data_IF_140427227957
#
_entry.id   IF_140427227957
#
_cell.length_a   1.000
_cell.length_b   1.000
_cell.length_c   1.000
_cell.angle_alpha   90.00
_cell.angle_beta   90.00
_cell.angle_gamma   90.00
#
_symmetry.space_group_name_H-M   'P 1'
#
loop_
_entity.id
_entity.type
_entity.pdbx_description
1 polymer ?
#
# COMPACT_ATOMS: atom_id res chain seq x y z
N UNK A 1 -53.59 15.86 -29.27
CA UNK A 1 -52.38 15.80 -28.67
C UNK A 1 -51.26 15.74 -29.41
N UNK A 2 -50.87 16.72 -29.38
CA UNK A 2 -49.55 16.19 -30.49
C UNK A 2 -48.30 16.07 -29.39
N UNK A 3 -47.53 14.64 -29.56
CA UNK A 3 -46.51 13.85 -29.02
C UNK A 3 -45.17 14.72 -29.73
N UNK A 4 -44.95 15.81 -29.07
CA UNK A 4 -43.69 16.19 -29.32
C UNK A 4 -42.49 15.08 -28.89
N UNK A 5 -42.01 14.58 -30.66
CA UNK A 5 -40.91 13.86 -30.34
C UNK A 5 -39.66 14.19 -30.22
N UNK A 6 -39.59 14.79 -28.85
CA UNK A 6 -38.24 15.41 -28.60
C UNK A 6 -36.33 14.13 -29.64
N UNK A 7 -36.30 14.76 -30.14
CA UNK A 7 -34.84 14.44 -30.82
C UNK A 7 -33.73 13.92 -29.77
N UNK A 8 -33.49 12.13 -29.00
CA UNK A 8 -32.64 12.82 -28.28
C UNK A 8 -31.21 12.93 -28.96
N UNK A 9 -30.71 14.12 -28.51
CA UNK A 9 -29.80 14.53 -28.73
C UNK A 9 -28.57 13.32 -28.66
N UNK A 10 -27.60 12.90 -29.48
CA UNK A 10 -26.59 11.97 -29.54
C UNK A 10 -25.26 12.33 -29.05
N UNK A 11 -25.13 12.70 -27.49
CA UNK A 11 -23.74 13.47 -27.23
C UNK A 11 -23.00 12.42 -27.26
N UNK A 12 -22.50 11.41 -28.07
CA UNK A 12 -21.56 10.06 -27.82
C UNK A 12 -20.34 10.83 -28.72
N UNK A 13 -20.57 11.27 -29.68
CA UNK A 13 -18.92 11.94 -30.43
C UNK A 13 -18.70 13.40 -29.13
N UNK A 14 -18.97 13.89 -28.93
CA UNK A 14 -18.70 14.91 -27.80
C UNK A 14 -17.80 14.28 -26.33
N UNK A 15 -18.62 13.29 -25.89
CA UNK A 15 -18.21 12.28 -24.99
C UNK A 15 -16.83 11.85 -25.22
N UNK A 16 -16.21 11.45 -26.75
CA UNK A 16 -15.16 10.70 -26.89
C UNK A 16 -14.37 11.93 -27.60
N UNK A 17 -14.87 13.46 -28.03
CA UNK A 17 -14.13 14.15 -28.30
C UNK A 17 -13.54 14.81 -26.56
N UNK A 18 -14.12 14.72 -25.59
CA UNK A 18 -13.40 15.19 -24.02
C UNK A 18 -12.41 14.07 -23.48
N UNK A 19 -12.34 12.97 -23.77
CA UNK A 19 -11.88 11.71 -23.42
C UNK A 19 -10.52 11.48 -24.32
N UNK A 20 -10.51 12.73 -25.63
CA UNK A 20 -9.33 12.13 -26.27
C UNK A 20 -8.01 12.59 -25.33
N UNK A 21 -8.04 13.83 -24.85
CA UNK A 21 -6.89 14.33 -24.19
C UNK A 21 -6.37 13.33 -23.01
N UNK A 22 -7.24 12.85 -22.55
CA UNK A 22 -6.83 11.98 -21.56
C UNK A 22 -6.06 10.38 -21.83
N UNK A 23 -6.99 10.03 -23.44
CA UNK A 23 -6.37 8.52 -23.75
C UNK A 23 -5.08 8.93 -24.21
N UNK A 24 -4.58 9.98 -24.62
CA UNK A 24 -3.75 10.59 -25.33
C UNK A 24 -2.44 10.56 -24.35
N UNK A 25 -2.89 11.38 -23.00
CA UNK A 25 -1.88 11.53 -21.87
C UNK A 25 -1.35 9.92 -21.84
N UNK A 26 -2.27 8.69 -21.28
CA UNK A 26 -2.87 7.93 -20.68
C UNK A 26 -1.82 6.66 -21.61
N UNK A 27 -2.17 7.05 -22.85
CA UNK A 27 -1.42 6.28 -23.70
C UNK A 27 0.22 6.33 -24.01
N UNK A 28 0.46 7.67 -24.12
CA UNK A 28 2.09 7.98 -24.08
C UNK A 28 3.03 8.07 -22.87
N UNK A 29 2.29 7.90 -21.81
CA UNK A 29 2.89 8.26 -20.57
C UNK A 29 2.66 6.33 -19.86
N UNK A 30 1.91 6.21 -20.08
CA UNK A 30 1.51 4.65 -19.30
C UNK A 30 1.68 3.68 -19.86
N UNK A 31 0.73 3.59 -21.10
CA UNK A 31 0.84 1.99 -22.07
C UNK A 31 2.22 1.80 -22.96
N UNK A 32 2.89 2.70 -23.52
CA UNK A 32 4.17 3.30 -24.12
C UNK A 32 4.95 3.08 -23.30
N UNK A 33 5.47 3.33 -21.89
CA UNK A 33 6.49 3.25 -21.06
C UNK A 33 6.02 1.12 -20.54
N UNK A 34 4.81 1.22 -20.40
CA UNK A 34 4.58 -0.31 -19.96
C UNK A 34 5.00 -1.84 -21.00
N UNK A 35 4.78 -1.41 -22.30
CA UNK A 35 5.13 -1.64 -23.44
C UNK A 35 6.47 -2.32 -23.56
N UNK A 36 7.21 -1.09 -23.75
CA UNK A 36 8.66 -1.15 -23.42
C UNK A 36 9.59 -1.77 -22.23
N UNK A 37 9.17 -2.19 -21.11
CA UNK A 37 9.43 -2.62 -20.40
C UNK A 37 9.18 -3.92 -20.36
N UNK A 38 7.92 -4.08 -20.74
CA UNK A 38 7.62 -5.79 -21.49
C UNK A 38 8.61 -6.33 -22.73
N UNK A 39 8.72 -5.37 -23.82
CA UNK A 39 9.71 -5.44 -24.34
C UNK A 39 11.11 -6.01 -23.95
N UNK A 40 11.65 -5.02 -23.04
CA UNK A 40 12.97 -4.98 -22.87
C UNK A 40 12.92 -6.22 -21.93
N UNK A 41 12.02 -6.88 -21.14
CA UNK A 41 12.48 -7.69 -20.55
C UNK A 41 13.29 -9.19 -21.31
N UNK A 42 12.80 -9.02 -22.50
CA UNK A 42 12.91 -10.45 -23.57
C UNK A 42 14.42 -9.97 -23.68
N UNK A 43 15.42 -8.97 -23.27
CA UNK A 43 16.16 -8.35 -24.30
C UNK A 43 17.53 -8.76 -23.10
N UNK A 44 18.61 -9.00 -23.38
CA UNK A 44 19.77 -8.62 -22.33
C UNK A 44 20.23 -7.15 -22.81
N UNK A 45 20.22 -6.28 -21.81
CA UNK A 45 20.74 -4.64 -22.02
C UNK A 45 21.21 -4.55 -20.48
N UNK A 46 22.65 -3.82 -20.14
CA UNK A 46 22.83 -3.65 -19.02
C UNK A 46 24.28 -2.60 -19.56
N UNK A 47 24.89 -2.03 -18.73
CA UNK A 47 25.85 -1.65 -18.19
C UNK A 47 26.83 -2.29 -18.31
N UNK A 48 28.18 -2.53 -18.42
CA UNK A 48 29.58 -3.44 -18.27
C UNK A 48 30.41 -1.76 -18.15
N UNK A 49 30.57 -1.25 -16.71
CA UNK A 49 31.75 -0.55 -16.92
C UNK A 49 31.18 0.86 -18.02
N UNK A 50 31.85 1.08 -18.20
CA UNK A 50 30.93 2.25 -19.42
C UNK A 50 30.35 1.69 -21.05
N UNK A 51 30.84 0.42 -21.37
CA UNK A 51 30.13 -0.15 -21.86
C UNK A 51 28.87 -0.60 -22.26
N UNK A 52 28.03 -0.29 -23.20
CA UNK A 52 26.73 -0.87 -23.16
C UNK A 52 26.48 -2.31 -23.30
N UNK A 53 26.31 -3.92 -23.41
CA UNK A 53 25.62 -4.91 -23.59
C UNK A 53 24.91 -5.07 -23.85
N UNK A 54 24.35 -5.14 -25.60
CA UNK A 54 23.26 -4.92 -25.90
C UNK A 54 22.29 -3.89 -26.80
N UNK A 55 21.24 -3.96 -26.99
CA UNK A 55 20.38 -4.94 -26.87
C UNK A 55 20.37 -6.14 -27.50
N UNK A 56 20.53 -7.27 -26.95
CA UNK A 56 20.74 -8.40 -27.70
C UNK A 56 19.39 -9.58 -26.99
N UNK A 57 18.70 -10.00 -28.00
CA UNK A 57 17.26 -10.84 -27.63
C UNK A 57 18.07 -12.59 -27.21
N UNK A 58 17.29 -12.38 -25.87
CA UNK A 58 17.74 -13.29 -25.13
C UNK A 58 15.93 -13.89 -24.44
N UNK A 59 14.99 -13.90 -25.21
CA UNK A 59 14.03 -14.35 -24.73
C UNK A 59 13.63 -14.94 -23.21
N UNK A 60 13.09 -15.85 -22.44
CA UNK A 60 12.80 -16.31 -21.02
C UNK A 60 13.83 -15.93 -20.23
N UNK A 61 15.56 -15.61 -20.47
CA UNK A 61 16.70 -15.72 -19.86
C UNK A 61 16.96 -15.13 -18.75
N UNK A 62 16.39 -13.96 -18.60
CA UNK A 62 16.44 -13.08 -17.63
C UNK A 62 15.38 -13.68 -16.35
N UNK A 63 14.14 -13.90 -17.08
CA UNK A 63 13.60 -14.46 -16.20
C UNK A 63 13.75 -15.97 -15.06
N UNK A 64 14.70 -16.98 -16.20
CA UNK A 64 15.29 -17.53 -15.18
C UNK A 64 16.33 -17.23 -14.41
N UNK A 65 17.17 -16.44 -14.62
CA UNK A 65 17.99 -16.11 -14.09
C UNK A 65 17.76 -15.33 -12.51
N UNK A 66 16.72 -14.83 -12.63
CA UNK A 66 15.57 -14.40 -11.49
C UNK A 66 15.45 -15.08 -10.79
N UNK A 67 14.79 -16.13 -11.04
CA UNK A 67 13.91 -17.66 -10.26
C UNK A 67 15.16 -17.83 -10.02
N UNK A 68 15.64 -18.79 -10.24
CA UNK A 68 17.52 -19.32 -10.18
C UNK A 68 17.95 -18.93 -8.90
N UNK A 69 18.45 -17.46 -8.96
CA UNK A 69 19.19 -16.95 -7.91
C UNK A 69 18.44 -16.72 -6.52
N UNK A 70 17.41 -17.20 -6.40
CA UNK A 70 16.42 -17.29 -4.89
C UNK A 70 16.64 -16.24 -4.45
N UNK A 71 16.90 -15.05 -4.93
CA UNK A 71 16.86 -13.32 -4.02
C UNK A 71 15.10 -13.11 -4.18
N UNK A 72 14.67 -13.29 -5.34
CA UNK A 72 13.45 -12.84 -6.17
C UNK A 72 12.18 -13.45 -4.34
N UNK A 73 11.90 -14.75 -4.39
CA UNK A 73 11.58 -14.86 -3.19
C UNK A 73 11.73 -14.73 -1.80
N UNK A 74 13.42 -14.68 -1.39
CA UNK A 74 13.64 -13.67 0.01
C UNK A 74 12.91 -12.47 -0.06
N UNK A 75 13.28 -11.38 -1.15
CA UNK A 75 12.60 -10.52 -1.00
C UNK A 75 11.02 -10.12 -1.43
N UNK A 76 10.36 -10.81 -2.07
CA UNK A 76 8.79 -11.36 -1.99
C UNK A 76 8.41 -11.45 -0.62
N UNK A 77 9.05 -12.70 0.13
CA UNK A 77 8.89 -13.11 1.93
C UNK A 77 9.14 -11.48 2.68
N UNK A 78 9.97 -10.68 2.27
CA UNK A 78 10.33 -9.83 3.33
C UNK A 78 9.33 -8.81 2.72
N UNK A 79 9.06 -8.46 1.80
CA UNK A 79 7.77 -7.23 1.19
C UNK A 79 6.61 -7.64 2.00
N UNK A 80 5.93 -9.15 2.19
CA UNK A 80 5.23 -9.74 2.75
C UNK A 80 5.23 -9.55 4.16
N UNK A 81 6.12 -9.75 4.76
CA UNK A 81 6.33 -10.01 6.57
C UNK A 81 6.33 -8.35 6.65
N UNK A 82 7.10 -7.43 5.78
CA UNK A 82 6.61 -6.18 5.99
C UNK A 82 5.19 -5.23 6.20
N UNK A 83 4.58 -5.81 5.07
CA UNK A 83 3.30 -5.36 4.86
C UNK A 83 2.04 -6.00 5.91
N UNK A 84 2.34 -7.36 6.19
CA UNK A 84 1.41 -7.53 7.22
C UNK A 84 1.91 -6.86 8.64
N UNK A 85 3.14 -7.23 8.71
CA UNK A 85 3.04 -6.31 10.20
C UNK A 85 3.01 -5.34 10.00
N UNK A 86 2.84 -4.13 9.09
CA UNK A 86 2.25 -2.73 9.26
C UNK A 86 0.64 -2.56 8.81
N UNK A 87 0.05 -3.75 7.80
CA UNK A 87 -1.60 -3.76 7.72
C UNK A 87 -2.40 -4.24 8.79
N UNK A 88 -1.68 -5.34 9.60
CA UNK A 88 -2.49 -5.46 11.22
C UNK A 88 -2.90 -4.37 11.86
N UNK A 89 -1.93 -3.63 12.21
CA UNK A 89 -2.16 -2.86 13.02
C UNK A 89 -3.15 -1.78 12.66
N UNK A 90 -2.44 -1.28 11.40
CA UNK A 90 -2.96 -0.36 10.41
C UNK A 90 -4.44 -0.41 10.16
N UNK A 91 -4.94 -1.64 9.93
CA UNK A 91 -6.40 -1.57 9.58
C UNK A 91 -7.08 -2.01 11.11
N UNK A 92 -6.92 -2.62 12.19
CA UNK A 92 -7.59 -2.44 13.94
C UNK A 92 -7.39 -1.10 14.29
N UNK A 93 -6.25 -0.23 14.20
CA UNK A 93 -6.33 1.12 14.93
C UNK A 93 -7.88 2.03 14.38
N UNK A 94 -7.49 1.64 12.48
CA UNK A 94 -8.44 2.31 11.66
C UNK A 94 -9.85 2.22 12.03
N UNK A 95 -10.67 0.77 11.99
CA UNK A 95 -11.59 0.47 12.21
C UNK A 95 -12.34 0.76 13.77
N UNK A 96 -10.71 0.73 14.50
CA UNK A 96 -11.78 1.50 16.00
C UNK A 96 -12.13 2.95 16.25
N UNK A 97 -10.96 3.50 15.36
CA UNK A 97 -11.19 5.04 15.64
C UNK A 97 -11.91 5.36 14.71
N UNK A 98 -12.30 4.67 13.47
CA UNK A 98 -13.50 4.60 12.27
C UNK A 98 -14.88 5.11 12.84
N UNK A 99 -15.10 3.62 13.81
CA UNK A 99 -15.94 3.22 14.38
C UNK A 99 -16.65 4.59 15.76
N UNK A 100 -15.44 4.55 16.84
CA UNK A 100 -15.74 5.72 17.65
C UNK A 100 -16.26 7.23 16.57
N UNK A 101 -15.34 7.75 15.79
CA UNK A 101 -15.49 8.70 15.17
C UNK A 101 -16.93 8.93 14.23
N UNK A 102 -17.20 7.64 13.70
CA UNK A 102 -18.64 7.61 13.12
C UNK A 102 -20.15 7.44 14.33
N UNK A 103 -19.97 7.24 15.20
CA UNK A 103 -20.46 7.01 16.30
C UNK A 103 -21.53 8.25 16.87
N UNK A 104 -22.79 8.57 15.97
CA UNK A 104 -23.29 9.54 17.01
C UNK A 104 -24.05 9.78 18.30
N UNK A 105 -23.86 8.28 18.88
CA UNK A 105 -24.51 8.70 20.13
C UNK A 105 -23.45 8.90 21.24
N UNK A 106 -21.77 8.88 20.72
CA UNK A 106 -20.56 9.15 21.85
C UNK A 106 -20.74 10.21 21.78
N UNK A 107 -21.04 11.35 21.28
CA UNK A 107 -21.08 12.64 20.88
C UNK A 107 -19.58 13.51 21.47
N UNK A 108 -18.92 12.62 20.51
CA UNK A 108 -17.46 12.85 20.98
C UNK A 108 -16.83 14.53 20.36
N UNK A 109 -16.01 15.25 21.85
CA UNK A 109 -15.81 16.86 21.27
C UNK A 109 -15.11 16.74 20.74
N UNK A 110 -14.14 17.67 19.95
CA UNK A 110 -13.06 17.67 18.97
C UNK A 110 -12.64 17.00 18.04
N UNK A 111 -13.85 16.23 17.51
CA UNK A 111 -13.89 15.32 16.39
C UNK A 111 -13.00 15.52 14.95
N UNK A 112 -13.72 17.05 14.93
CA UNK A 112 -12.45 17.76 13.65
C UNK A 112 -10.85 17.59 14.01
N UNK A 113 -10.79 17.71 14.85
CA UNK A 113 -9.43 18.16 15.36
C UNK A 113 -8.94 16.90 15.73
N UNK A 114 -9.01 15.71 16.55
CA UNK A 114 -8.45 14.64 16.02
C UNK A 114 -8.50 14.12 14.47
N UNK A 115 -9.60 14.21 13.93
CA UNK A 115 -9.25 13.76 12.47
C UNK A 115 -7.95 14.33 11.81
N UNK A 116 -8.02 15.54 11.86
CA UNK A 116 -6.47 16.35 11.02
C UNK A 116 -5.69 15.91 11.59
N UNK A 117 -5.48 15.87 13.13
CA UNK A 117 -3.86 15.54 13.97
C UNK A 117 -3.88 13.69 13.10
N UNK A 118 -4.87 12.32 13.09
CA UNK A 118 -4.59 11.27 12.71
C UNK A 118 -4.07 11.46 11.36
N UNK A 119 -4.68 12.37 10.43
CA UNK A 119 -4.22 12.59 9.05
C UNK A 119 -3.03 13.30 8.53
N UNK A 120 -2.43 14.05 9.91
CA UNK A 120 -1.12 14.79 8.84
C UNK A 120 -0.10 14.16 8.69
N UNK A 121 0.32 12.59 9.42
CA UNK A 121 1.89 11.88 9.12
C UNK A 121 1.53 11.34 7.85
N UNK A 122 0.22 11.19 7.07
CA UNK A 122 0.04 10.95 5.63
C UNK A 122 0.30 12.14 4.86
N UNK A 123 0.43 13.33 5.10
CA UNK A 123 0.60 14.93 4.52
C UNK A 123 2.29 14.86 4.57
N UNK A 124 2.73 14.26 5.67
CA UNK A 124 4.59 14.41 5.59
C UNK A 124 5.11 13.32 4.50
N UNK A 125 6.18 13.66 3.72
CA UNK A 125 7.11 13.06 2.76
C UNK A 125 7.20 11.74 3.24
N UNK A 126 7.23 10.74 2.79
CA UNK A 126 7.80 9.63 3.42
C UNK A 126 9.56 9.59 3.77
N UNK A 127 10.07 10.02 2.46
CA UNK A 127 11.43 10.40 2.86
C UNK A 127 11.90 11.20 3.83
N UNK A 128 11.15 12.56 4.64
CA UNK A 128 11.48 13.22 5.05
C UNK A 128 10.76 12.57 7.11
N UNK A 129 9.91 11.80 7.09
CA UNK A 129 9.49 10.74 8.19
C UNK A 129 10.73 10.18 7.79
N UNK A 130 10.96 9.07 7.10
CA UNK A 130 11.92 8.18 7.25
C UNK A 130 13.16 8.80 7.77
N UNK A 131 13.69 10.00 7.45
CA UNK A 131 15.28 10.71 8.08
C UNK A 131 14.83 10.68 9.39
N UNK A 132 13.66 11.67 9.63
CA UNK A 132 13.39 11.79 11.15
C UNK A 132 13.51 10.58 12.11
N UNK A 133 13.01 9.38 11.32
CA UNK A 133 13.30 8.28 12.49
C UNK A 133 14.66 7.48 12.34
N UNK A 134 15.18 7.66 11.35
CA UNK A 134 16.28 7.16 11.13
C UNK A 134 17.27 7.90 12.44
N UNK A 135 16.95 9.38 12.38
CA UNK A 135 17.57 10.33 13.42
C UNK A 135 17.61 10.38 14.63
N UNK A 136 16.12 9.68 15.25
CA UNK A 136 15.63 9.57 16.56
C UNK A 136 16.30 7.79 16.90
N UNK A 137 15.97 6.75 16.04
CA UNK A 137 16.15 5.36 16.59
C UNK A 137 17.90 5.60 16.12
N UNK A 138 18.90 6.26 15.72
CA UNK A 138 20.06 6.13 15.95
C UNK A 138 20.79 5.77 16.82
N UNK A 139 22.29 4.98 17.11
CA UNK A 139 22.63 4.80 18.22
C UNK A 139 22.72 6.00 19.14
N UNK A 140 23.47 7.15 19.18
CA UNK A 140 23.07 8.08 20.04
C UNK A 140 22.09 9.28 19.51
N UNK A 141 20.89 8.53 19.35
CA UNK A 141 19.83 9.48 19.13
C UNK A 141 18.80 9.36 19.89
N UNK A 142 18.24 10.48 20.32
CA UNK A 142 16.86 10.92 21.20
C UNK A 142 16.45 9.84 21.90
N UNK A 143 16.34 8.61 21.26
CA UNK A 143 15.42 7.85 21.64
C UNK A 143 16.27 7.10 22.80
N UNK A 144 17.07 6.54 22.52
CA UNK A 144 18.15 5.90 23.53
C UNK A 144 18.98 6.83 24.08
N UNK A 145 19.16 7.91 24.55
CA UNK A 145 19.21 8.74 25.36
C UNK A 145 18.16 8.80 26.46
N UNK A 146 16.74 9.01 25.81
CA UNK A 146 15.86 8.96 27.05
C UNK A 146 16.09 7.73 27.52
N UNK A 147 15.62 6.35 26.75
CA UNK A 147 15.60 5.46 27.56
C UNK A 147 16.55 5.08 28.46
N UNK A 148 17.80 5.12 28.35
CA UNK A 148 19.15 5.48 29.20
C UNK A 148 18.80 6.57 30.48
N UNK A 149 17.94 7.76 30.21
CA UNK A 149 18.11 8.35 31.40
C UNK A 149 16.86 8.08 32.31
N UNK A 150 15.89 7.53 31.63
CA UNK A 150 15.13 6.69 32.31
C UNK A 150 15.56 5.55 33.06
N UNK A 151 16.31 5.09 32.58
CA UNK A 151 17.00 3.43 33.30
C UNK A 151 16.66 2.60 32.82
N UNK A 152 16.00 2.64 32.10
CA UNK A 152 15.01 1.41 31.06
C UNK A 152 16.28 0.12 30.51
N UNK A 153 17.18 1.08 29.75
CA UNK A 153 18.14 0.36 29.03
C UNK A 153 19.80 1.12 29.74
N UNK A 154 20.94 -0.24 30.01
CA UNK A 154 22.14 0.16 30.35
C UNK A 154 23.00 0.96 29.12
N UNK A 155 23.19 0.65 28.17
CA UNK A 155 23.90 1.02 26.67
C UNK A 155 22.86 0.93 25.42
N UNK A 156 23.20 2.18 24.72
CA UNK A 156 22.82 2.28 23.54
C UNK A 156 21.98 1.09 22.68
N UNK A 157 20.59 0.85 22.38
CA UNK A 157 20.48 0.03 21.58
C UNK A 157 20.07 0.24 20.37
N UNK A 158 20.74 -0.85 19.41
CA UNK A 158 21.26 -0.78 18.38
C UNK A 158 20.04 -1.02 17.07
N UNK A 159 19.06 -0.26 17.56
CA UNK A 159 17.98 -0.44 16.73
C UNK A 159 17.65 -0.82 15.17
N UNK A 160 18.81 -0.41 14.32
CA UNK A 160 18.84 -0.67 12.75
C UNK A 160 20.08 -1.66 12.57
N UNK A 161 20.70 -2.40 13.98
CA UNK A 161 21.24 -3.53 13.38
C UNK A 161 20.78 -4.81 14.02
N UNK A 162 19.37 -4.87 14.38
CA UNK A 162 18.55 -6.52 14.71
C UNK A 162 17.48 -6.53 14.07
N UNK A 163 17.40 -7.74 13.01
CA UNK A 163 16.30 -7.71 12.43
C UNK A 163 14.87 -7.03 12.55
N UNK A 164 14.26 -7.87 13.99
CA UNK A 164 13.20 -7.47 14.49
C UNK A 164 12.69 -5.77 14.80
N UNK A 165 13.80 -5.60 15.64
CA UNK A 165 13.80 -3.85 15.22
C UNK A 165 13.74 -2.91 14.13
N UNK A 166 14.51 -3.47 13.17
CA UNK A 166 14.14 -2.52 12.04
C UNK A 166 13.35 -2.90 11.58
N UNK A 167 12.51 -3.93 11.14
CA UNK A 167 11.01 -4.75 10.71
C UNK A 167 10.24 -3.53 11.55
N UNK A 168 10.38 -3.54 12.38
CA UNK A 168 9.25 -3.16 13.89
C UNK A 168 9.31 -1.92 12.81
N UNK A 169 10.58 -0.94 13.18
CA UNK A 169 10.48 0.64 13.19
C UNK A 169 9.93 0.64 11.07
N UNK A 170 9.90 0.32 10.67
CA UNK A 170 9.78 0.02 9.12
C UNK A 170 8.04 0.18 9.36
N UNK A 171 7.50 -0.99 9.90
CA UNK A 171 6.27 -1.06 10.21
C UNK A 171 5.50 -0.22 10.82
N UNK A 172 5.77 0.18 12.33
CA UNK A 172 5.57 1.60 12.97
C UNK A 172 5.41 2.36 12.18
N UNK A 173 6.46 3.30 11.15
CA UNK A 173 6.25 4.42 10.06
C UNK A 173 5.22 4.29 9.26
N UNK A 174 5.23 3.34 8.57
CA UNK A 174 4.06 2.77 7.26
C UNK A 174 2.53 3.08 8.12
N UNK A 175 2.91 1.88 9.13
CA UNK A 175 1.33 2.06 9.82
C UNK A 175 0.51 3.71 10.54
N UNK A 176 1.92 4.24 11.27
CA UNK A 176 1.65 5.77 11.45
C UNK A 176 1.33 7.03 10.26
N UNK A 177 1.82 6.20 9.02
CA UNK A 177 1.70 7.40 7.48
C UNK A 177 0.15 6.89 7.12
N UNK A 178 -0.25 5.58 7.31
CA UNK A 178 -1.50 5.22 6.05
C UNK A 178 -2.47 5.28 7.10
N UNK A 179 -2.62 4.82 8.28
CA UNK A 179 -3.92 4.43 9.51
C UNK A 179 -4.55 5.79 9.71
N UNK A 180 -4.23 7.21 9.24
CA UNK A 180 -5.26 8.21 9.01
C UNK A 180 -6.19 8.10 7.87
N UNK A 181 -5.44 8.05 6.98
CA UNK A 181 -6.23 7.90 5.81
C UNK A 181 -7.18 6.82 5.55
N UNK A 182 -6.81 5.45 6.17
CA UNK A 182 -7.87 4.40 6.15
C UNK A 182 -9.05 4.58 7.17
N UNK A 183 -8.74 5.13 8.13
CA UNK A 183 -9.61 5.45 9.44
C UNK A 183 -10.58 6.66 8.82
N UNK A 184 -10.47 7.19 7.82
CA UNK A 184 -11.26 8.44 6.96
C UNK A 184 -12.01 7.96 5.82
N UNK A 185 -11.47 6.76 5.50
CA UNK A 185 -12.45 5.82 4.31
C UNK A 185 -13.35 4.88 5.09
N UNK A 186 -12.62 4.46 6.23
CA UNK A 186 -13.59 3.54 6.65
C UNK A 186 -14.69 4.50 7.56
N UNK A 187 -14.53 5.38 8.11
CA UNK A 187 -15.26 6.24 8.59
C UNK A 187 -16.83 6.59 7.70
N UNK A 188 -16.30 7.12 6.26
CA UNK A 188 -17.06 7.78 5.26
C UNK A 188 -17.93 6.65 5.12
N UNK A 189 -17.51 5.04 4.99
CA UNK A 189 -17.84 4.24 4.72
C UNK A 189 -19.11 3.86 5.90
N UNK A 190 -18.89 3.59 6.41
CA UNK A 190 -19.39 3.73 8.27
C UNK A 190 -21.06 4.60 8.41
N UNK A 191 -20.65 5.61 8.10
CA UNK A 191 -21.61 7.23 7.98
C UNK A 191 -22.51 7.05 6.55
N UNK A 192 -22.11 6.55 5.58
CA UNK A 192 -23.02 6.11 4.46
C UNK A 192 -24.39 4.59 4.89
N UNK A 193 -23.69 3.85 5.83
CA UNK A 193 -25.15 3.10 6.76
C UNK A 193 -26.15 3.83 6.32
N UNK A 194 -27.48 3.01 6.17
CA UNK A 194 -28.78 3.39 6.93
C UNK A 194 -28.64 3.63 8.47
N UNK A 195 -29.07 4.78 9.24
CA UNK A 195 -29.07 5.21 10.18
C UNK A 195 -30.80 3.94 11.11
N UNK A 196 -31.75 3.66 10.10
CA UNK A 196 -32.64 2.63 10.83
C UNK A 196 -32.13 1.66 11.24
N UNK A 197 -31.45 1.29 10.38
CA UNK A 197 -30.85 -0.28 10.84
C UNK A 197 -29.75 -0.32 12.20
N UNK A 198 -29.64 1.24 12.27
CA UNK A 198 -28.79 1.26 14.17
C UNK A 198 -30.18 1.47 15.12
N UNK A 199 -30.82 2.56 14.99
CA UNK A 199 -31.80 2.45 15.78
C UNK A 199 -33.15 1.18 15.53
N UNK A 200 -33.10 0.30 14.50
CA UNK A 200 -33.97 -1.07 15.34
C UNK A 200 -32.77 -1.89 15.82
N UNK A 201 -31.63 -2.10 15.29
CA UNK A 201 -30.58 -2.85 16.22
C UNK A 201 -30.93 -2.53 17.80
N UNK A 202 -30.68 -1.39 18.23
CA UNK A 202 -30.98 -0.58 19.76
C UNK A 202 -32.36 -0.74 19.96
N UNK A 203 -33.71 -0.73 19.66
CA UNK A 203 -34.77 -0.80 20.09
C UNK A 203 -34.94 -2.51 20.19
N UNK A 204 -34.02 -3.23 19.24
CA UNK A 204 -33.55 -5.30 20.07
C UNK A 204 -33.04 -5.36 20.80
N UNK A 205 -32.07 -4.49 21.78
CA UNK A 205 -31.64 -4.66 22.74
C UNK A 205 -30.55 -5.19 22.36
N UNK A 206 -29.54 -5.03 21.07
CA UNK A 206 -28.35 -5.38 20.86
C UNK A 206 -27.45 -4.40 21.42
N UNK A 207 -26.52 -4.81 21.74
CA UNK A 207 -25.32 -4.09 22.31
C UNK A 207 -24.57 -3.63 20.84
N UNK A 208 -23.72 -2.69 21.38
CA UNK A 208 -22.66 -1.96 20.33
C UNK A 208 -21.47 -3.06 19.83
N UNK A 209 -21.19 -4.15 20.58
CA UNK A 209 -20.20 -4.59 20.05
C UNK A 209 -21.21 -5.95 18.46
N UNK A 210 -22.31 -6.28 19.11
CA UNK A 210 -23.03 -7.03 18.40
C UNK A 210 -23.49 -5.74 17.20
N UNK A 211 -23.84 -5.29 17.24
CA UNK A 211 -24.46 -3.93 16.32
C UNK A 211 -22.50 -3.73 15.17
N UNK A 212 -21.48 -3.12 15.88
CA UNK A 212 -20.60 -3.73 14.95
C UNK A 212 -19.92 -4.77 14.40
N UNK A 213 -20.20 -6.21 14.97
CA UNK A 213 -19.71 -6.82 14.57
C UNK A 213 -20.83 -7.70 13.26
N UNK A 214 -22.08 -7.54 13.79
CA UNK A 214 -23.40 -8.02 12.74
C UNK A 214 -23.89 -6.86 11.66
N UNK A 215 -23.73 -5.72 12.10
CA UNK A 215 -24.51 -5.17 11.26
C UNK A 215 -23.35 -3.90 10.80
N UNK A 216 -22.66 -3.21 11.31
CA UNK A 216 -21.29 -2.59 10.58
C UNK A 216 -20.58 -2.95 9.65
N UNK A 217 -19.43 -4.15 10.20
CA UNK A 217 -18.77 -4.52 9.73
C UNK A 217 -19.35 -5.55 8.11
N UNK A 218 -20.18 -6.14 7.95
CA UNK A 218 -20.43 -6.86 7.06
C UNK A 218 -21.28 -5.87 6.00
N UNK A 219 -21.54 -4.90 6.37
CA UNK A 219 -22.27 -3.54 5.14
C UNK A 219 -20.57 -2.67 4.88
N UNK A 220 -19.38 -2.84 5.74
CA UNK A 220 -18.49 -2.36 5.46
C UNK A 220 -17.81 -2.81 4.12
N UNK A 221 -18.13 -4.46 4.51
CA UNK A 221 -17.18 -5.27 3.46
C UNK A 221 -16.78 -4.70 2.12
N UNK A 222 -17.33 -4.37 1.28
CA UNK A 222 -16.76 -3.27 -0.05
C UNK A 222 -15.95 -2.54 0.10
N UNK A 223 -15.87 -1.62 1.03
CA UNK A 223 -14.76 -0.61 1.34
C UNK A 223 -13.88 -1.86 2.03
N UNK A 224 -13.92 -2.58 3.22
CA UNK A 224 -12.54 -3.54 3.28
C UNK A 224 -11.94 -4.37 2.25
N UNK A 225 -12.87 -4.59 1.82
CA UNK A 225 -11.96 -5.44 0.31
C UNK A 225 -11.11 -3.85 -0.51
N UNK A 226 -11.40 -3.30 -1.17
CA UNK A 226 -10.69 -1.99 -1.48
C UNK A 226 -9.66 -1.67 -0.51
N UNK A 227 -9.91 -1.54 0.71
CA UNK A 227 -8.55 -1.11 1.58
C UNK A 227 -7.88 -2.12 1.37
N UNK A 228 -7.86 -4.10 1.72
CA UNK A 228 -7.66 -4.99 1.71
C UNK A 228 -6.85 -4.70 0.19
N UNK A 229 -7.04 -4.53 -1.11
CA UNK A 229 -6.83 -4.58 -2.28
C UNK A 229 -5.37 -3.34 -2.47
N UNK A 230 -6.32 -2.26 -1.95
CA UNK A 230 -5.03 -0.74 -2.04
C UNK A 230 -3.85 -0.77 -1.07
N UNK A 231 -4.21 -1.33 -0.37
CA UNK A 231 -3.16 -1.91 1.00
C UNK A 231 -1.82 -2.63 0.44
N UNK A 232 -2.53 -3.77 -0.25
CA UNK A 232 -1.97 -4.79 -0.59
C UNK A 232 -0.56 -4.73 -1.84
N UNK A 233 -1.07 -3.36 -2.81
CA UNK A 233 -0.58 -3.11 -3.96
C UNK A 233 0.23 -1.63 -3.38
N UNK A 234 0.04 -1.04 -2.09
CA UNK A 234 1.00 -0.59 -1.49
C UNK A 234 2.16 -1.32 -1.05
N UNK A 235 2.10 -2.43 -0.35
CA UNK A 235 2.43 -2.92 0.44
C UNK A 235 3.87 -3.28 -0.73
N UNK A 236 3.38 -4.07 -1.90
CA UNK A 236 4.22 -4.35 -3.06
C UNK A 236 5.14 -3.47 -3.53
N UNK A 237 5.03 -2.27 -3.72
CA UNK A 237 5.55 -1.19 -3.51
C UNK A 237 6.52 -0.66 -2.86
N UNK A 238 6.38 -1.44 -1.55
CA UNK A 238 6.96 -0.23 -0.73
C UNK A 238 8.43 -0.02 -0.20
N UNK A 239 8.80 1.04 -0.65
CA UNK A 239 10.42 1.86 -1.32
C UNK A 239 10.76 2.65 -0.40
N UNK A 240 10.42 3.84 -0.20
CA UNK A 240 10.53 4.77 1.01
C UNK A 240 11.54 4.28 1.94
N UNK A 241 10.73 3.71 2.98
CA UNK A 241 10.29 3.42 4.51
C UNK A 241 12.02 3.03 3.92
N UNK A 242 12.00 1.53 4.06
CA UNK A 242 12.97 0.95 3.98
C UNK A 242 14.35 1.14 3.72
N UNK A 243 14.12 1.70 2.23
CA UNK A 243 15.40 2.39 1.56
C UNK A 243 16.55 3.28 2.22
N UNK A 244 15.55 4.50 2.84
CA UNK A 244 16.43 5.45 3.22
C UNK A 244 16.71 5.05 5.07
N UNK A 245 15.46 3.91 5.62
CA UNK A 245 16.27 3.37 6.75
C UNK A 245 17.59 2.21 6.94
N UNK A 246 17.54 1.81 5.99
CA UNK A 246 18.53 0.58 5.45
C UNK A 246 19.50 1.12 4.95
N UNK A 247 19.69 2.05 4.11
CA UNK A 247 20.51 2.98 3.36
C UNK A 247 20.63 2.32 2.11
N UNK A 248 19.56 1.64 1.72
CA UNK A 248 19.36 0.88 0.24
C UNK A 248 20.22 -0.37 0.42
N UNK A 249 20.20 -1.10 1.93
CA UNK A 249 21.17 -2.70 1.66
C UNK A 249 19.96 -3.03 2.33
N UNK A 250 18.52 -2.85 3.16
CA UNK A 250 17.82 -3.70 3.40
C UNK A 250 18.45 -4.47 4.64
N UNK A 251 19.33 -3.85 5.49
CA UNK A 251 19.86 -4.62 6.24
C UNK A 251 19.11 -4.60 7.74
N UNK A 252 19.66 -5.52 8.88
CA UNK A 252 20.29 -6.45 8.71
C UNK A 252 20.00 -7.94 8.19
N UNK A 253 21.18 -8.55 7.33
CA UNK A 253 20.97 -9.94 6.27
C UNK A 253 19.97 -9.78 5.41
N UNK A 254 20.00 -8.32 4.67
CA UNK A 254 18.62 -7.71 3.91
C UNK A 254 17.49 -8.14 3.96
N UNK A 255 17.19 -8.54 5.04
CA UNK A 255 16.10 -8.89 5.85
C UNK A 255 15.08 -7.82 5.44
N UNK A 256 15.25 -6.50 5.08
CA UNK A 256 14.01 -5.23 4.63
C UNK A 256 14.54 -5.27 3.29
N UNK A 257 14.89 -5.74 3.03
CA UNK A 257 15.67 -5.35 1.15
C UNK A 257 13.62 -6.10 0.67
N UNK A 258 12.78 -4.95 0.06
CA UNK A 258 12.02 -5.55 -0.50
C UNK A 258 11.65 -5.27 -2.12
N UNK A 259 11.34 -5.65 -2.77
CA UNK A 259 10.78 -6.24 -4.30
C UNK A 259 11.06 -5.07 -5.16
N UNK A 260 10.66 -3.73 -4.37
CA UNK A 260 10.81 -2.51 -5.62
C UNK A 260 12.04 -2.16 -4.77
N UNK A 261 12.64 -2.54 -4.29
CA UNK A 261 14.12 -2.32 -3.85
C UNK A 261 15.16 -3.09 -4.62
N UNK A 262 14.64 -3.86 -4.80
CA UNK A 262 15.81 -4.80 -5.79
C UNK A 262 15.86 -4.56 -7.50
N UNK A 263 14.48 -4.34 -7.57
CA UNK A 263 14.01 -3.44 -9.18
C UNK A 263 14.89 -2.50 -9.24
N UNK A 264 14.88 -1.47 -8.40
CA UNK A 264 15.42 -0.23 -8.24
C UNK A 264 17.15 -0.30 -8.17
N UNK A 265 17.39 -1.15 -7.53
CA UNK A 265 19.03 -1.33 -7.45
C UNK A 265 19.65 -1.73 -8.44
N UNK A 266 18.75 -2.70 -9.42
CA UNK A 266 19.34 -3.27 -10.89
C UNK A 266 19.09 -2.34 -11.74
N UNK A 267 18.34 -1.30 -11.55
CA UNK A 267 17.94 -0.22 -12.71
C UNK A 267 19.09 1.06 -12.50
N UNK A 268 19.05 1.55 -11.20
CA UNK A 268 20.60 1.83 -10.78
C UNK A 268 21.75 1.72 -11.22
N UNK A 269 22.07 0.15 -11.48
CA UNK A 269 23.37 -0.45 -11.82
C UNK A 269 22.81 -0.83 -13.97
N UNK A 270 21.87 0.31 -14.32
CA UNK A 270 21.57 0.26 -15.72
C UNK A 270 21.41 -1.21 -16.24
N UNK A 271 21.22 -2.24 -15.34
CA UNK A 271 20.53 -3.37 -15.89
C UNK A 271 18.94 -3.75 -16.50
N UNK A 272 18.90 -3.03 -17.53
CA UNK A 272 17.49 -2.72 -18.15
C UNK A 272 16.80 -3.75 -18.27
N UNK A 273 17.21 -4.87 -18.89
CA UNK A 273 16.62 -6.12 -19.42
C UNK A 273 16.27 -6.97 -18.13
N UNK A 274 17.06 -6.91 -16.85
CA UNK A 274 16.50 -7.69 -15.52
C UNK A 274 15.66 -6.33 -15.11
N UNK A 275 15.59 -5.36 -14.72
CA UNK A 275 15.03 -4.53 -14.20
C UNK A 275 13.70 -4.92 -15.19
N UNK A 276 13.36 -4.78 -16.62
CA UNK A 276 12.33 -5.09 -16.86
C UNK A 276 11.41 -6.37 -16.92
N UNK A 277 12.33 -7.54 -16.66
CA UNK A 277 11.57 -8.78 -16.29
C UNK A 277 11.31 -8.72 -14.67
N UNK A 278 11.92 -8.10 -14.24
CA UNK A 278 11.60 -8.36 -12.62
C UNK A 278 10.20 -7.36 -12.44
N UNK A 279 9.86 -6.37 -12.87
CA UNK A 279 8.65 -4.98 -12.92
C UNK A 279 7.40 -5.88 -13.74
N UNK A 280 7.54 -6.81 -14.61
CA UNK A 280 6.72 -7.58 -15.73
C UNK A 280 6.26 -9.24 -14.16
N UNK A 281 7.21 -9.76 -13.97
CA UNK A 281 6.82 -10.29 -12.26
C UNK A 281 6.09 -9.72 -11.25
N UNK A 282 6.58 -8.36 -10.89
CA UNK A 282 5.97 -7.26 -9.81
C UNK A 282 4.23 -7.06 -10.36
N UNK A 283 3.96 -6.95 -11.81
CA UNK A 283 2.84 -6.69 -12.28
C UNK A 283 2.47 -7.63 -12.20
N UNK A 284 2.75 -8.96 -12.99
CA UNK A 284 2.09 -10.73 -12.59
C UNK A 284 1.68 -11.22 -11.29
N UNK A 285 2.73 -10.38 -10.07
CA UNK A 285 2.01 -11.30 -8.31
C UNK A 285 1.16 -10.03 -8.26
N UNK A 286 1.21 -9.01 -8.37
CA UNK A 286 0.11 -7.92 -8.29
C UNK A 286 -0.67 -7.92 -7.85
N UNK A 287 -1.26 -8.26 -9.68
CA UNK A 287 -2.53 -8.69 -10.16
C UNK A 287 -2.98 -10.11 -10.03
N UNK A 288 -2.50 -11.16 -9.83
CA UNK A 288 -3.14 -12.47 -9.17
C UNK A 288 -3.20 -12.02 -7.40
N UNK A 289 -2.12 -11.67 -6.60
CA UNK A 289 -2.64 -11.08 -5.08
C UNK A 289 -4.46 -10.28 -5.47
N UNK A 290 -4.58 -9.47 -6.23
CA UNK A 290 -5.33 -8.58 -6.22
C UNK A 290 -6.76 -9.53 -6.53
N UNK A 291 -6.12 -10.31 -7.42
CA UNK A 291 -7.45 -11.00 -8.29
C UNK A 291 -8.12 -12.04 -7.09
N UNK A 292 -6.76 -12.47 -6.72
CA UNK A 292 -7.22 -13.58 -5.22
C UNK A 292 -8.14 -13.26 -4.27
N UNK A 293 -7.23 -11.51 -3.91
CA UNK A 293 -7.90 -11.02 -2.62
C UNK A 293 -9.84 -9.99 -3.16
N UNK A 294 -10.30 -10.29 -4.48
CA UNK A 294 -11.30 -9.99 -4.78
C UNK A 294 -12.49 -11.00 -4.71
N UNK A 295 -11.67 -12.25 -5.37
CA UNK A 295 -12.66 -13.38 -5.49
C UNK A 295 -12.86 -13.74 -4.01
N UNK A 296 -11.76 -13.53 -3.34
CA UNK A 296 -12.15 -14.51 -1.85
C UNK A 296 -12.87 -13.88 -1.18
N UNK A 297 -13.10 -12.73 -1.20
CA UNK A 297 -14.06 -11.46 -0.94
C UNK A 297 -15.64 -11.68 -1.26
N UNK A 298 -15.53 -11.49 -2.30
CA UNK A 298 -16.54 -11.71 -3.51
C UNK A 298 -17.58 -12.43 -3.29
N UNK A 299 -17.08 -13.88 -3.15
CA UNK A 299 -17.68 -15.39 -3.32
C UNK A 299 -19.02 -15.14 -2.30
N UNK A 300 -19.24 -14.81 -1.12
CA UNK A 300 -20.37 -14.96 -0.09
C UNK A 300 -21.21 -14.48 -0.60
N UNK A 301 -21.39 -12.93 -1.56
CA UNK A 301 -22.89 -12.61 -1.84
C UNK A 301 -23.38 -13.57 -2.79
N UNK A 302 -22.90 -14.04 -3.27
CA UNK A 302 -23.15 -15.28 -3.96
C UNK A 302 -24.40 -16.65 -3.29
N UNK A 303 -24.40 -16.81 -2.18
CA UNK A 303 -24.52 -17.82 -1.15
C UNK A 303 -25.88 -17.16 -0.45
N UNK A 304 -26.35 -15.98 -0.55
CA UNK A 304 -27.23 -14.94 -0.46
C UNK A 304 -28.39 -15.29 -0.93
N UNK A 305 -28.39 -14.96 -2.17
CA UNK A 305 -29.34 -15.45 -3.16
C UNK A 305 -30.06 -16.87 -3.84
#
# INVERSE_FOLDING_TARGET
MRKSGGKAVRYNKWGYIFLIPFIVVYVVFQLVPLITTIYNSFFENYMSGLTQVGPNFVGFENYEKLFTSGDIWQYFKNTMVLWIMCFIPQIFLSLLLGAWFSDVSLKLKGTRFFKTVIYLPNLIMASAFSLLFFTLFADGGPINNLLMQIGFISEPYKFLSHVGSTRGLIALMNCLMWFGNTTILLMAGMLGIDTSLFEAAEVGGATSTQVFFKITLPLLRPILIYVIITSLIGGLQLFDVPQILTNGTGNPVRSSMTLIMYLNKRLYSKDYGMSGALSVILFIITAILSIAVFKLSGNDDKRKE
#
